data_IF_670819413739
#
_entry.id   IF_670819413739
#
_cell.length_a   1.000
_cell.length_b   1.000
_cell.length_c   1.000
_cell.angle_alpha   90.00
_cell.angle_beta   90.00
_cell.angle_gamma   90.00
#
_symmetry.space_group_name_H-M   'P 1'
#
loop_
_entity.id
_entity.type
_entity.pdbx_description
1 polymer ?
#
# COMPACT_ATOMS: atom_id res chain seq x y z
N UNK A 1 30.02 63.97 25.21
CA UNK A 1 29.98 62.74 23.87
C UNK A 1 27.98 62.09 24.99
N UNK A 2 27.46 61.82 23.52
CA UNK A 2 25.83 61.80 23.71
C UNK A 2 26.12 59.89 23.19
N UNK A 3 26.23 58.52 23.98
CA UNK A 3 25.91 57.58 23.98
C UNK A 3 24.48 57.66 23.83
N UNK A 4 24.32 57.43 22.38
CA UNK A 4 22.81 56.39 22.02
C UNK A 4 22.73 55.30 22.33
N UNK A 5 22.05 54.76 23.32
CA UNK A 5 21.66 53.11 23.19
C UNK A 5 20.63 52.93 22.92
N UNK A 6 20.97 52.21 21.37
CA UNK A 6 20.28 51.14 20.44
C UNK A 6 20.02 49.65 21.00
N UNK A 7 18.64 49.89 21.65
CA UNK A 7 18.34 48.49 22.04
C UNK A 7 17.33 47.64 20.66
N UNK A 8 18.38 47.03 20.51
CA UNK A 8 17.68 46.08 18.92
C UNK A 8 16.80 45.17 19.77
N UNK A 9 15.35 45.73 19.74
CA UNK A 9 14.65 44.50 20.01
C UNK A 9 14.43 43.57 18.37
N UNK A 10 15.40 42.80 18.46
CA UNK A 10 15.45 41.52 17.42
C UNK A 10 14.46 40.37 18.09
N UNK A 11 13.25 40.63 17.74
CA UNK A 11 11.79 39.75 18.10
C UNK A 11 12.35 38.24 17.30
N UNK A 12 12.29 37.32 18.73
CA UNK A 12 12.77 36.04 18.50
C UNK A 12 10.66 35.34 17.95
N UNK A 13 10.95 35.34 16.86
CA UNK A 13 9.64 34.79 16.46
C UNK A 13 9.82 33.33 16.72
N UNK A 14 9.51 32.54 17.74
CA UNK A 14 9.50 31.32 17.80
C UNK A 14 8.20 30.75 17.07
N UNK A 15 8.44 30.71 16.08
CA UNK A 15 7.56 29.56 15.09
C UNK A 15 7.63 28.04 15.66
N UNK A 16 7.07 28.48 16.63
CA UNK A 16 6.45 26.49 17.11
C UNK A 16 5.62 26.15 16.11
N UNK A 17 6.23 25.53 14.81
CA UNK A 17 5.73 24.55 14.02
C UNK A 17 4.54 23.62 14.32
N UNK A 18 3.57 23.45 14.59
CA UNK A 18 2.81 23.05 15.33
C UNK A 18 2.58 21.52 14.62
N UNK A 19 2.92 20.10 15.49
CA UNK A 19 3.39 18.65 14.25
C UNK A 19 2.10 18.78 13.68
N UNK A 20 2.50 18.14 12.10
CA UNK A 20 1.83 18.15 10.93
C UNK A 20 1.32 16.35 11.11
N UNK A 21 0.07 16.64 11.18
CA UNK A 21 -0.98 15.28 11.87
C UNK A 21 -1.76 14.87 10.05
N UNK A 22 -1.22 13.83 10.38
CA UNK A 22 -1.81 12.76 8.94
C UNK A 22 -3.33 12.26 9.15
N UNK A 23 -3.95 12.44 8.44
CA UNK A 23 -5.21 11.43 8.39
C UNK A 23 -5.43 10.56 6.94
N UNK A 24 -5.51 9.51 6.89
CA UNK A 24 -5.72 8.56 5.72
C UNK A 24 -7.55 7.83 6.04
N UNK A 25 -8.21 8.45 4.91
CA UNK A 25 -9.57 7.93 4.64
C UNK A 25 -9.56 7.06 3.35
N UNK A 26 -10.13 5.73 3.92
CA UNK A 26 -10.27 4.73 2.79
C UNK A 26 -11.65 3.94 2.27
N UNK A 27 -12.40 3.42 1.34
CA UNK A 27 -13.32 3.29 1.02
C UNK A 27 -13.38 2.03 1.67
N UNK A 28 -15.00 1.66 1.64
CA UNK A 28 -15.07 0.03 2.56
C UNK A 28 -15.44 -0.51 1.28
N UNK A 29 -15.47 -0.44 0.43
CA UNK A 29 -15.45 -0.87 -1.34
C UNK A 29 -13.91 -1.48 -1.60
N UNK A 30 -13.22 -2.90 -1.27
CA UNK A 30 -12.44 -3.30 -1.84
C UNK A 30 -12.14 -3.96 -2.97
N UNK A 31 -10.73 -4.02 -3.33
CA UNK A 31 -10.42 -4.61 -5.00
C UNK A 31 -9.70 -5.46 -5.02
N UNK A 32 -9.92 -6.46 -5.41
CA UNK A 32 -8.63 -7.66 -5.70
C UNK A 32 -7.86 -7.00 -6.95
N UNK A 33 -6.43 -6.89 -6.49
CA UNK A 33 -5.59 -6.27 -7.34
C UNK A 33 -4.17 -7.29 -7.45
N UNK A 34 -4.82 -9.13 -6.84
CA UNK A 34 -3.89 -10.06 -6.81
C UNK A 34 -2.29 -9.92 -6.29
N UNK A 35 -1.27 -10.38 -6.82
CA UNK A 35 0.48 -10.46 -6.80
C UNK A 35 0.51 -9.42 -7.99
N UNK A 36 0.33 -8.21 -7.20
CA UNK A 36 0.67 -6.92 -7.89
C UNK A 36 1.53 -6.11 -6.59
N UNK A 37 3.07 -5.54 -7.15
CA UNK A 37 3.67 -5.17 -6.10
C UNK A 37 3.45 -4.07 -5.98
N UNK A 38 2.75 -4.32 -4.25
CA UNK A 38 2.27 -2.54 -4.23
C UNK A 38 3.19 -1.56 -4.08
N UNK A 39 4.15 -1.67 -3.28
CA UNK A 39 5.08 -0.73 -3.13
C UNK A 39 6.13 0.18 -4.62
N UNK A 40 5.81 -1.20 -5.37
CA UNK A 40 6.44 -0.74 -6.79
C UNK A 40 5.44 0.38 -7.40
N UNK A 41 4.00 -0.44 -7.84
CA UNK A 41 3.37 0.41 -8.62
C UNK A 41 2.69 1.80 -7.54
N UNK A 42 2.76 1.90 -6.52
CA UNK A 42 1.97 3.22 -5.93
C UNK A 42 3.62 3.89 -5.43
N UNK A 43 4.51 3.84 -4.18
CA UNK A 43 5.32 4.57 -3.76
C UNK A 43 6.41 4.85 -4.68
N UNK A 44 6.69 3.76 -5.59
CA UNK A 44 7.94 3.97 -6.23
C UNK A 44 7.53 4.62 -7.63
N UNK A 45 6.74 4.26 -8.12
CA UNK A 45 5.66 4.88 -9.09
C UNK A 45 5.64 6.58 -8.87
N UNK A 46 5.23 6.78 -8.07
CA UNK A 46 5.44 8.02 -7.35
C UNK A 46 6.34 9.15 -7.50
N UNK A 47 7.78 8.38 -7.09
CA UNK A 47 9.48 8.85 -7.32
C UNK A 47 9.88 8.72 -8.53
N UNK A 48 9.17 8.23 -9.33
CA UNK A 48 9.70 7.67 -10.85
C UNK A 48 8.93 9.34 -11.59
N UNK A 49 7.59 9.63 -11.37
CA UNK A 49 7.03 10.27 -12.09
C UNK A 49 7.69 11.67 -12.24
N UNK A 50 7.98 12.19 -13.83
CA UNK A 50 8.17 13.69 -13.78
C UNK A 50 7.32 14.52 -12.91
N UNK A 51 7.94 15.36 -12.18
CA UNK A 51 7.71 16.31 -11.60
C UNK A 51 7.02 16.30 -10.20
N UNK A 52 7.53 15.15 -9.96
CA UNK A 52 7.29 14.63 -8.40
C UNK A 52 7.35 15.97 -7.19
N UNK A 53 8.18 16.76 -7.93
CA UNK A 53 8.65 17.99 -6.75
C UNK A 53 7.29 18.95 -6.16
N UNK A 54 6.24 18.51 -6.88
CA UNK A 54 4.90 19.57 -6.63
C UNK A 54 3.82 18.35 -6.74
N UNK A 55 4.00 17.81 -7.64
CA UNK A 55 2.89 17.07 -7.92
C UNK A 55 2.54 15.80 -8.95
N UNK A 56 1.68 14.66 -8.77
CA UNK A 56 1.31 13.82 -9.51
C UNK A 56 0.32 13.43 -10.28
N UNK A 57 0.33 12.68 -11.28
CA UNK A 57 -0.87 12.33 -12.01
C UNK A 57 -0.64 11.22 -13.11
N UNK A 58 -0.99 10.01 -12.16
CA UNK A 58 -0.99 8.77 -13.24
C UNK A 58 -2.23 8.14 -13.59
N UNK A 59 -1.71 7.19 -13.93
CA UNK A 59 -3.18 6.57 -14.61
C UNK A 59 -2.10 5.01 -15.14
N UNK A 60 -1.79 4.23 -14.85
CA UNK A 60 -1.69 2.97 -15.30
C UNK A 60 -2.06 1.57 -15.19
N UNK A 61 -1.99 0.51 -16.28
CA UNK A 61 -2.60 -0.47 -15.95
C UNK A 61 -1.73 -1.12 -15.96
N UNK A 62 -2.20 -2.85 -14.94
CA UNK A 62 -0.74 -3.84 -14.47
C UNK A 62 -1.77 -5.11 -14.66
N UNK A 63 -0.95 -5.99 -15.24
CA UNK A 63 -1.41 -7.47 -15.14
C UNK A 63 -1.09 -8.30 -14.03
N UNK A 64 -2.23 -8.74 -13.13
CA UNK A 64 -1.59 -9.74 -11.88
C UNK A 64 -2.25 -10.94 -11.58
N UNK A 65 -2.02 -11.75 -11.26
CA UNK A 65 -2.89 -13.10 -10.68
C UNK A 65 -3.59 -13.26 -9.44
N UNK A 66 -4.51 -13.67 -9.48
CA UNK A 66 -5.22 -13.74 -8.39
C UNK A 66 -6.34 -15.12 -7.56
N UNK A 67 -5.93 -16.34 -8.67
CA UNK A 67 -6.05 -17.84 -8.40
C UNK A 67 -4.98 -17.97 -7.15
N UNK A 68 -5.60 -19.17 -6.75
CA UNK A 68 -4.83 -19.50 -6.13
C UNK A 68 -4.46 -20.73 -6.58
N UNK A 69 -3.55 -21.60 -6.83
CA UNK A 69 -2.81 -22.42 -7.72
C UNK A 69 -3.11 -22.32 -8.80
N UNK A 70 -2.76 -21.31 -9.68
CA UNK A 70 -2.69 -21.66 -10.96
C UNK A 70 -1.90 -22.38 -12.28
N UNK A 71 -2.39 -22.81 -13.20
CA UNK A 71 -1.45 -23.53 -13.80
C UNK A 71 -0.42 -22.82 -14.42
N UNK A 72 1.01 -23.50 -14.37
CA UNK A 72 2.08 -23.39 -15.41
C UNK A 72 1.54 -22.41 -16.87
N UNK A 73 0.85 -22.64 -17.56
CA UNK A 73 0.57 -22.51 -18.75
C UNK A 73 -0.57 -20.96 -18.22
N UNK A 74 -0.76 -20.85 -17.61
CA UNK A 74 -1.52 -19.56 -17.23
C UNK A 74 -1.17 -18.47 -17.50
N UNK A 75 -1.47 -17.11 -17.79
CA UNK A 75 -1.09 -15.96 -17.49
C UNK A 75 -1.60 -15.09 -16.56
N UNK A 76 -1.11 -14.24 -16.44
CA UNK A 76 -2.20 -13.03 -16.21
C UNK A 76 -3.89 -13.28 -16.06
N UNK A 77 -4.56 -13.27 -14.50
CA UNK A 77 -6.25 -13.28 -14.82
C UNK A 77 -6.83 -11.72 -14.00
N UNK A 78 -6.44 -10.95 -13.73
CA UNK A 78 -6.72 -9.67 -13.52
C UNK A 78 -6.16 -8.57 -14.36
N UNK A 79 -6.76 -7.39 -14.91
CA UNK A 79 -6.45 -6.27 -14.97
C UNK A 79 -6.24 -5.21 -14.25
N UNK A 80 -5.34 -4.59 -13.45
CA UNK A 80 -5.66 -3.49 -12.41
C UNK A 80 -5.30 -2.19 -13.10
N UNK A 81 -6.21 -1.59 -12.43
CA UNK A 81 -5.82 -0.05 -12.81
C UNK A 81 -5.21 0.82 -11.46
N UNK A 82 -4.40 1.32 -11.40
CA UNK A 82 -3.96 2.16 -10.41
C UNK A 82 -3.57 3.43 -10.49
N UNK A 83 -4.27 4.67 -10.53
CA UNK A 83 -4.51 5.58 -10.92
C UNK A 83 -4.30 6.58 -9.00
N UNK A 84 -3.47 7.66 -9.27
CA UNK A 84 -2.81 8.47 -8.45
C UNK A 84 -2.74 9.73 -8.26
N UNK A 85 -3.36 10.39 -7.80
CA UNK A 85 -3.37 11.89 -7.93
C UNK A 85 -2.96 13.05 -6.83
N UNK A 86 -2.10 13.62 -6.62
CA UNK A 86 -1.78 14.16 -5.38
C UNK A 86 -0.96 15.51 -5.91
N UNK A 87 -1.07 16.47 -5.12
CA UNK A 87 -0.56 17.58 -5.00
C UNK A 87 0.16 18.52 -3.87
N UNK A 88 1.90 18.90 -3.79
CA UNK A 88 2.44 19.00 -2.12
C UNK A 88 3.06 20.58 -2.52
N UNK A 89 3.76 20.73 -1.34
CA UNK A 89 4.72 22.30 -1.28
C UNK A 89 4.29 23.29 -1.20
N UNK A 90 2.85 23.36 -0.74
CA UNK A 90 1.59 25.06 -0.51
C UNK A 90 1.76 25.10 0.61
N UNK A 91 1.53 23.95 1.87
CA UNK A 91 2.04 24.17 3.19
C UNK A 91 3.44 25.24 3.67
N UNK A 92 3.34 26.74 4.51
CA UNK A 92 3.86 27.41 4.52
C UNK A 92 4.60 26.54 5.71
N UNK A 93 6.15 26.84 5.66
CA UNK A 93 7.56 26.46 6.71
C UNK A 93 7.69 24.89 6.59
N UNK A 94 7.44 24.25 5.61
CA UNK A 94 8.08 23.04 5.05
C UNK A 94 9.15 23.50 4.17
N UNK A 95 9.98 22.22 3.96
CA UNK A 95 11.05 22.20 2.71
C UNK A 95 10.16 21.43 1.53
N UNK A 96 10.14 21.50 0.52
CA UNK A 96 9.20 21.75 -0.86
C UNK A 96 8.79 20.11 -0.32
N UNK A 97 9.53 19.21 -0.41
CA UNK A 97 9.50 17.28 -0.13
C UNK A 97 9.08 16.95 0.92
N UNK A 98 8.67 17.83 2.14
CA UNK A 98 8.55 17.16 3.16
C UNK A 98 6.99 16.80 3.47
N UNK A 99 6.55 17.46 2.55
CA UNK A 99 4.85 17.56 2.91
C UNK A 99 4.70 16.01 1.74
N UNK A 100 5.35 15.85 1.08
CA UNK A 100 5.40 15.04 0.14
C UNK A 100 6.00 13.50 0.74
N UNK A 101 6.71 13.57 1.42
CA UNK A 101 7.53 12.13 2.38
C UNK A 101 6.53 12.06 3.66
N UNK A 102 5.85 12.78 4.03
CA UNK A 102 5.38 12.59 4.81
C UNK A 102 3.53 11.64 4.47
N UNK A 103 3.04 12.62 3.28
CA UNK A 103 1.80 11.71 2.58
C UNK A 103 1.63 10.70 1.43
N UNK A 104 3.22 10.72 1.53
CA UNK A 104 3.54 9.01 0.37
C UNK A 104 3.80 8.05 1.63
N UNK A 105 4.48 8.44 2.82
CA UNK A 105 5.02 7.43 3.88
C UNK A 105 3.28 6.84 4.99
N UNK A 106 2.92 8.05 4.72
CA UNK A 106 1.67 7.67 6.01
C UNK A 106 0.30 6.52 4.55
N UNK A 107 -0.08 7.41 3.71
CA UNK A 107 -0.73 6.56 3.24
C UNK A 107 0.01 5.13 2.18
N UNK A 108 0.83 4.46 1.96
CA UNK A 108 1.47 4.15 1.75
C UNK A 108 2.02 2.93 3.06
N UNK A 109 1.70 3.12 4.49
CA UNK A 109 1.97 2.54 5.75
C UNK A 109 0.41 2.08 5.91
N UNK A 110 -0.44 3.14 5.68
CA UNK A 110 -1.89 2.54 5.58
C UNK A 110 -2.83 1.19 4.77
N UNK A 111 -2.42 1.68 3.27
CA UNK A 111 -2.60 0.67 2.29
C UNK A 111 -1.77 -0.47 2.73
N UNK A 112 -0.54 -0.22 3.47
CA UNK A 112 0.49 -2.32 3.42
C UNK A 112 -0.34 -2.35 4.64
N UNK A 113 -1.00 -1.64 6.00
CA UNK A 113 -1.73 -2.59 7.24
C UNK A 113 -3.01 -2.48 6.52
N UNK A 114 -3.96 -2.14 5.93
CA UNK A 114 -5.21 -2.70 5.45
C UNK A 114 -4.96 -4.10 4.06
N UNK A 115 -3.62 -4.21 3.34
CA UNK A 115 -3.65 -5.23 2.20
C UNK A 115 -3.03 -6.24 3.27
N UNK A 116 -1.95 -6.24 4.21
CA UNK A 116 -1.58 -7.34 4.47
C UNK A 116 -2.68 -8.04 5.42
N UNK A 117 -3.60 -7.50 5.65
CA UNK A 117 -4.70 -8.06 6.76
C UNK A 117 -5.94 -8.85 5.96
N UNK A 118 -5.77 -8.11 4.74
CA UNK A 118 -6.69 -8.71 3.64
C UNK A 118 -5.92 -9.77 2.51
N UNK A 119 -4.83 -10.34 2.85
CA UNK A 119 -3.90 -10.56 1.31
C UNK A 119 -3.96 -11.59 1.87
N UNK A 120 -3.80 -12.90 0.97
CA UNK A 120 -3.74 -14.21 0.49
C UNK A 120 -2.51 -15.19 -0.20
N UNK A 121 -2.62 -16.15 0.02
CA UNK A 121 -1.71 -16.92 -0.55
C UNK A 121 -1.82 -17.35 -2.26
N UNK A 122 -1.29 -16.87 -2.92
CA UNK A 122 -1.36 -17.57 -4.83
C UNK A 122 -0.23 -18.26 -5.19
N UNK A 123 -0.48 -19.85 -5.03
CA UNK A 123 0.41 -20.51 -5.73
C UNK A 123 0.62 -20.20 -7.45
N UNK A 124 1.62 -20.52 -8.06
CA UNK A 124 1.38 -20.25 -9.58
C UNK A 124 2.74 -21.55 -10.27
N UNK A 125 2.31 -21.29 -11.41
CA UNK A 125 3.44 -22.28 -12.23
C UNK A 125 3.49 -23.91 -11.48
N UNK A 126 1.41 -24.37 -11.46
CA UNK A 126 1.64 -25.35 -10.49
C UNK A 126 1.54 -26.43 -12.08
N UNK A 127 1.84 -27.55 -11.81
CA UNK A 127 1.37 -29.09 -12.45
C UNK A 127 1.11 -29.91 -11.16
N UNK A 128 0.15 -31.00 -12.24
CA UNK A 128 -0.53 -32.17 -11.58
C UNK A 128 -1.57 -32.00 -11.08
N UNK A 129 -2.24 -30.47 -11.34
CA UNK A 129 -3.35 -30.01 -11.45
C UNK A 129 -5.02 -30.82 -11.77
N UNK A 130 -4.57 -31.85 -12.44
CA UNK A 130 -5.05 -33.33 -13.02
C UNK A 130 -4.50 -34.48 -12.05
N UNK A 131 -5.64 -35.67 -12.29
CA UNK A 131 -4.88 -36.69 -11.86
C UNK A 131 -3.68 -37.65 -13.13
N UNK A 132 -4.04 -37.06 -14.12
CA UNK A 132 -3.58 -37.46 -15.42
C UNK A 132 -1.90 -37.46 -15.57
N UNK A 133 -1.85 -35.89 -14.80
CA UNK A 133 -1.08 -35.20 -15.22
C UNK A 133 0.76 -35.71 -14.42
N UNK A 134 1.47 -36.38 -15.28
CA UNK A 134 2.64 -36.21 -14.57
C UNK A 134 3.52 -35.30 -13.96
N UNK A 135 3.90 -35.33 -12.96
CA UNK A 135 4.75 -34.27 -12.09
C UNK A 135 6.30 -34.75 -11.61
N UNK A 136 7.11 -34.42 -12.03
CA UNK A 136 8.57 -34.33 -11.84
C UNK A 136 8.25 -33.56 -10.05
N UNK A 137 8.40 -33.86 -9.13
CA UNK A 137 8.77 -33.88 -8.37
C UNK A 137 9.96 -33.17 -7.63
N UNK A 138 10.00 -31.73 -7.46
CA UNK A 138 11.51 -31.12 -7.29
C UNK A 138 11.39 -30.56 -5.58
N UNK A 139 12.57 -30.44 -4.65
CA UNK A 139 12.68 -29.93 -3.50
C UNK A 139 12.52 -28.44 -3.56
N UNK A 140 12.69 -27.81 -4.71
CA UNK A 140 12.72 -26.13 -4.64
C UNK A 140 11.33 -25.70 -5.38
N UNK A 141 9.97 -26.91 -5.39
CA UNK A 141 8.84 -26.41 -5.33
C UNK A 141 8.98 -25.57 -3.98
N UNK A 142 7.59 -24.34 -4.59
CA UNK A 142 6.79 -23.85 -3.12
C UNK A 142 6.12 -24.22 -2.15
N UNK A 143 5.00 -25.08 -2.87
CA UNK A 143 4.75 -26.14 -2.37
C UNK A 143 4.66 -27.55 -3.02
N UNK A 144 4.50 -28.78 -2.44
CA UNK A 144 4.49 -30.05 -2.98
C UNK A 144 4.78 -31.20 -2.88
N UNK A 145 4.72 -32.61 -2.61
CA UNK A 145 4.95 -33.61 -2.05
C UNK A 145 6.31 -33.57 -1.57
N UNK A 146 7.69 -33.12 -2.53
CA UNK A 146 8.85 -32.88 -2.49
C UNK A 146 9.46 -31.93 -1.80
N UNK A 147 8.92 -30.81 -1.44
CA UNK A 147 8.96 -29.66 -1.34
C UNK A 147 10.28 -29.29 0.02
N UNK A 148 10.83 -28.87 -0.24
CA UNK A 148 12.33 -28.80 1.11
C UNK A 148 11.36 -28.20 2.09
N UNK A 149 10.37 -27.06 1.71
CA UNK A 149 9.46 -26.54 3.08
C UNK A 149 9.01 -27.08 3.73
N UNK A 150 8.34 -28.23 3.25
CA UNK A 150 7.29 -29.53 4.05
C UNK A 150 6.07 -29.13 3.84
N UNK A 151 6.03 -27.56 2.89
CA UNK A 151 4.51 -27.21 2.43
C UNK A 151 4.09 -27.85 1.37
N UNK A 152 3.25 -28.75 1.55
CA UNK A 152 2.09 -29.17 0.24
C UNK A 152 0.95 -28.18 0.24
N UNK A 153 0.74 -28.90 -1.11
CA UNK A 153 -0.55 -27.98 -2.19
C UNK A 153 -1.86 -28.71 -1.45
N UNK A 154 -2.03 -29.63 -0.88
CA UNK A 154 -3.23 -30.19 -0.49
C UNK A 154 -4.00 -28.87 0.28
N UNK A 155 -3.98 -28.19 0.94
CA UNK A 155 -4.33 -26.86 1.66
C UNK A 155 -4.92 -25.81 0.89
N UNK A 156 -3.85 -25.49 0.13
CA UNK A 156 -3.81 -23.90 -0.46
C UNK A 156 -4.52 -24.38 -1.79
N UNK A 157 -4.27 -25.62 -2.39
CA UNK A 157 -5.04 -26.42 -3.43
C UNK A 157 -5.85 -26.62 -3.39
N UNK A 158 -6.94 -26.87 -2.26
CA UNK A 158 -8.05 -27.85 -2.02
C UNK A 158 -9.26 -27.79 -3.02
N UNK A 159 -9.30 -26.25 -3.29
CA UNK A 159 -10.73 -26.02 -4.16
C UNK A 159 -10.25 -25.75 -5.55
N UNK A 160 -9.19 -25.26 -5.97
CA UNK A 160 -8.31 -24.60 -6.90
C UNK A 160 -8.20 -25.83 -7.98
N UNK A 161 -7.85 -27.09 -7.73
CA UNK A 161 -7.18 -27.86 -8.53
C UNK A 161 -8.20 -29.29 -8.22
N UNK A 162 -8.07 -30.07 -9.08
CA UNK A 162 -8.94 -31.08 -9.23
C UNK A 162 -8.21 -32.40 -8.09
N UNK A 163 -6.83 -32.25 -8.21
CA UNK A 163 -5.65 -32.97 -7.66
C UNK A 163 -4.77 -32.25 -6.98
N UNK A 164 -5.10 -31.85 -5.73
CA UNK A 164 -4.21 -31.21 -4.86
C UNK A 164 -3.17 -32.03 -3.99
N UNK A 165 -3.38 -33.03 -4.16
CA UNK A 165 -2.12 -34.22 -3.25
C UNK A 165 -1.20 -34.77 -4.56
N UNK A 166 -1.53 -34.28 -5.56
CA UNK A 166 -0.40 -34.30 -6.74
C UNK A 166 0.24 -33.46 -7.54
N UNK A 167 -0.48 -32.52 -7.48
CA UNK A 167 -0.12 -30.79 -7.35
C UNK A 167 1.46 -30.49 -6.88
N UNK A 168 2.29 -29.65 -7.94
CA UNK A 168 3.04 -29.31 -7.16
C UNK A 168 3.21 -27.56 -7.57
N UNK A 169 3.19 -26.71 -7.15
CA UNK A 169 3.67 -25.07 -7.53
C UNK A 169 5.42 -24.88 -7.21
N UNK A 170 5.35 -23.83 -8.15
CA UNK A 170 6.98 -23.71 -8.36
C UNK A 170 6.67 -22.30 -7.63
N UNK A 171 6.22 -21.38 -7.75
CA UNK A 171 6.21 -19.88 -7.58
C UNK A 171 4.67 -20.23 -5.94
N UNK A 172 5.15 -19.16 -5.32
CA UNK A 172 4.56 -18.61 -4.41
C UNK A 172 4.44 -17.04 -4.23
N UNK A 173 3.50 -16.36 -4.14
CA UNK A 173 3.43 -15.04 -4.13
C UNK A 173 2.37 -14.66 -3.25
N UNK A 174 2.18 -13.17 -2.92
CA UNK A 174 1.43 -12.67 -1.90
C UNK A 174 0.12 -11.81 -2.91
N UNK A 175 -1.01 -12.84 -2.80
CA UNK A 175 -2.32 -11.88 -3.56
C UNK A 175 -2.85 -10.66 -2.32
N UNK A 176 -3.54 -9.62 -3.04
CA UNK A 176 -3.21 -8.46 -2.00
C UNK A 176 -4.92 -7.94 -2.85
N UNK A 177 -5.74 -7.33 -1.57
CA UNK A 177 -6.98 -6.92 -1.63
C UNK A 177 -6.69 -5.46 -0.88
N UNK A 178 -7.59 -4.53 -1.49
CA UNK A 178 -6.85 -2.70 -1.30
C UNK A 178 -8.35 -2.03 -1.61
N UNK A 179 -8.28 -0.98 -0.65
CA UNK A 179 -9.73 -0.27 -0.99
C UNK A 179 -9.58 -0.02 -2.10
N UNK A 180 -10.86 0.49 -2.77
CA UNK A 180 -10.88 0.63 -4.02
C UNK A 180 -10.17 2.50 -3.94
N UNK A 181 -10.55 3.30 -3.16
CA UNK A 181 -10.15 4.69 -2.99
C UNK A 181 -9.14 4.64 -1.60
N UNK A 182 -8.60 5.63 -1.35
CA UNK A 182 -7.40 6.03 -0.39
C UNK A 182 -7.14 6.81 -0.39
N UNK A 183 -7.21 8.38 0.72
CA UNK A 183 -6.97 9.73 0.61
C UNK A 183 -6.04 10.23 1.68
N UNK A 184 -4.59 10.57 1.95
CA UNK A 184 -4.21 11.36 2.90
C UNK A 184 -4.15 12.46 2.73
N UNK A 185 -4.66 13.41 3.84
CA UNK A 185 -4.63 14.57 4.14
C UNK A 185 -3.65 15.05 5.08
N UNK A 186 -2.77 16.37 5.33
CA UNK A 186 -2.43 17.14 6.28
C UNK A 186 -3.33 18.05 7.01
N UNK A 187 -3.17 18.01 8.40
CA UNK A 187 -3.73 19.07 9.39
C UNK A 187 -2.92 19.88 9.98
N UNK A 188 -2.44 21.32 10.45
CA UNK A 188 -1.52 21.83 11.53
C UNK A 188 -2.76 22.08 12.32
N UNK A 189 -2.77 22.55 13.41
CA UNK A 189 -3.38 22.17 14.51
C UNK A 189 -4.83 22.89 14.29
N UNK A 190 -5.26 21.58 13.58
CA UNK A 190 -6.70 20.72 13.10
C UNK A 190 -6.61 21.43 11.85
N UNK A 191 -6.27 22.57 11.35
CA UNK A 191 -6.73 23.24 9.83
C UNK A 191 -5.84 22.29 8.77
N UNK A 192 -6.98 22.07 7.89
CA UNK A 192 -6.85 21.25 6.85
C UNK A 192 -6.02 22.15 5.92
N UNK A 193 -4.70 21.16 5.26
CA UNK A 193 -3.96 21.58 4.40
C UNK A 193 -3.91 21.03 3.47
N UNK A 194 -4.12 22.63 2.37
CA UNK A 194 -4.10 22.01 0.96
C UNK A 194 -3.20 20.98 0.01
N UNK A 195 -2.56 20.40 0.67
CA UNK A 195 -1.73 18.96 0.13
C UNK A 195 -2.40 18.07 0.80
N UNK A 196 -2.56 17.33 -0.58
CA UNK A 196 -3.31 15.72 0.01
C UNK A 196 -2.82 14.87 -1.59
N UNK A 197 -2.96 13.42 -1.12
CA UNK A 197 -2.21 12.09 -2.06
C UNK A 197 -4.07 11.23 -1.99
N UNK A 198 -3.72 11.12 -3.34
CA UNK A 198 -5.37 10.04 -3.20
C UNK A 198 -4.53 8.66 -4.16
N UNK A 199 -5.04 7.67 -3.83
CA UNK A 199 -4.66 6.44 -4.73
C UNK A 199 -6.08 5.88 -5.19
N UNK A 200 -6.49 5.51 -6.07
CA UNK A 200 -7.93 4.49 -6.87
C UNK A 200 -7.26 3.65 -7.41
N UNK A 201 -7.75 2.57 -7.01
CA UNK A 201 -7.83 1.19 -7.91
C UNK A 201 -9.18 0.33 -8.08
N UNK A 202 -8.92 0.41 -9.31
CA UNK A 202 -9.82 -0.44 -10.24
C UNK A 202 -9.38 -1.84 -10.38
N UNK A 203 -10.15 -3.33 -10.81
CA UNK A 203 -10.32 -4.11 -10.77
C UNK A 203 -11.15 -5.09 -12.34
N UNK A 204 -10.37 -5.39 -13.36
CA UNK A 204 -11.58 -6.39 -13.75
C UNK A 204 -12.26 -7.80 -13.16
N UNK A 205 -11.90 -7.45 -11.93
CA UNK A 205 -12.66 -8.74 -10.77
C UNK A 205 -13.61 -7.86 -9.80
N UNK A 206 -15.26 -8.30 -9.61
CA UNK A 206 -16.03 -7.86 -8.97
C UNK A 206 -15.31 -7.28 -7.12
N UNK A 207 -15.78 -5.99 -7.17
CA UNK A 207 -15.46 -5.33 -5.65
C UNK A 207 -16.40 -6.00 -4.57
N UNK A 208 -15.69 -6.17 -3.43
CA UNK A 208 -16.55 -6.56 -2.08
C UNK A 208 -16.63 -5.17 -1.04
N UNK A 209 -17.87 -5.43 -0.47
CA UNK A 209 -17.66 -4.58 0.44
C UNK A 209 -16.93 -5.20 1.61
N UNK A 210 -17.06 -4.42 2.96
CA UNK A 210 -16.22 -5.17 4.26
C UNK A 210 -14.70 -4.51 4.36
N UNK A 211 -13.96 -3.33 3.95
CA UNK A 211 -13.02 -2.52 3.95
C UNK A 211 -12.56 -1.85 5.22
N UNK A 212 -13.88 -1.72 5.98
CA UNK A 212 -14.02 -0.57 7.31
C UNK A 212 -14.05 -1.92 8.18
N UNK A 213 -14.57 -3.02 8.23
CA UNK A 213 -14.51 -4.14 9.36
C UNK A 213 -12.93 -4.34 10.11
N UNK A 214 -11.92 -3.87 9.62
CA UNK A 214 -10.42 -3.98 10.43
C UNK A 214 -10.62 -2.18 10.67
N UNK A 215 -11.23 -1.27 10.17
CA UNK A 215 -10.34 0.21 11.03
C UNK A 215 -9.63 0.25 12.14
N UNK A 216 -10.64 -0.66 13.35
CA UNK A 216 -9.79 -0.03 14.67
C UNK A 216 -8.76 -0.83 14.96
N UNK A 217 -8.67 -2.05 14.18
CA UNK A 217 -7.29 -2.72 14.35
C UNK A 217 -6.22 -1.80 13.90
N UNK A 218 -6.53 -1.79 12.53
CA UNK A 218 -5.31 -1.25 11.68
C UNK A 218 -4.91 0.30 12.60
N UNK A 219 -6.23 1.21 12.80
CA UNK A 219 -5.93 2.86 13.86
C UNK A 219 -5.02 2.46 14.57
N UNK A 220 -5.29 0.92 15.41
CA UNK A 220 -4.47 0.67 16.59
C UNK A 220 -2.87 0.93 16.06
N UNK A 221 -2.44 0.05 15.28
CA UNK A 221 -1.29 -0.08 14.47
C UNK A 221 -0.39 1.29 14.25
N UNK A 222 -1.60 2.08 13.40
CA UNK A 222 -1.14 3.37 12.90
C UNK A 222 -0.67 4.47 14.03
N UNK A 223 -1.28 4.32 15.26
CA UNK A 223 -1.23 5.37 16.08
C UNK A 223 0.20 5.69 16.81
N UNK A 224 1.09 4.42 16.76
CA UNK A 224 2.63 4.64 17.06
C UNK A 224 3.45 4.50 15.81
N UNK A 225 3.10 5.08 14.80
CA UNK A 225 3.60 4.96 13.81
C UNK A 225 4.38 6.32 13.42
N UNK A 226 6.21 5.94 13.26
CA UNK A 226 6.41 7.41 13.19
C UNK A 226 7.14 7.46 11.64
N UNK A 227 6.90 8.77 11.11
CA UNK A 227 6.76 8.93 9.85
C UNK A 227 8.50 9.62 9.64
N UNK A 228 9.42 8.48 9.05
CA UNK A 228 10.32 9.20 8.81
C UNK A 228 10.71 10.06 8.03
N UNK A 229 10.63 11.53 8.63
CA UNK A 229 11.08 12.71 7.46
C UNK A 229 11.93 13.28 8.47
N UNK A 230 12.51 13.44 7.97
CA UNK A 230 13.58 14.71 8.73
C UNK A 230 13.02 15.85 9.57
N UNK A 231 13.41 16.08 11.06
CA UNK A 231 13.08 17.09 11.73
C UNK A 231 12.12 17.06 12.43
N UNK A 232 11.06 15.81 12.84
CA UNK A 232 10.24 15.46 13.37
C UNK A 232 8.97 16.25 13.35
N UNK A 233 8.99 16.93 12.04
CA UNK A 233 7.61 17.48 11.29
C UNK A 233 6.46 17.18 11.43
N UNK A 234 5.98 15.99 12.02
CA UNK A 234 5.05 15.29 11.72
C UNK A 234 4.81 14.31 13.35
N UNK A 235 3.40 14.31 13.17
CA UNK A 235 3.34 14.14 14.80
C UNK A 235 3.20 12.37 14.92
N UNK A 236 3.92 11.66 15.47
CA UNK A 236 3.17 10.63 15.52
C UNK A 236 1.92 10.00 15.49
N UNK A 237 1.69 9.12 15.08
CA UNK A 237 0.34 8.11 14.35
C UNK A 237 -0.14 8.74 13.32
N UNK A 238 -0.88 8.00 12.66
CA UNK A 238 -1.85 8.09 11.56
C UNK A 238 -3.18 8.45 12.09
N UNK A 239 -4.34 8.92 11.96
CA UNK A 239 -5.29 9.25 12.01
C UNK A 239 -6.30 8.39 11.02
N UNK A 240 -6.74 6.99 11.54
CA UNK A 240 -7.57 6.31 10.26
C UNK A 240 -9.01 6.56 10.33
N UNK A 241 -10.10 6.72 9.05
CA UNK A 241 -11.22 7.11 8.74
C UNK A 241 -11.18 5.69 7.76
N UNK A 242 -12.76 4.99 8.21
CA UNK A 242 -13.36 4.63 6.89
C UNK A 242 -14.50 5.28 6.32
N UNK A 243 -14.61 5.12 5.00
CA UNK A 243 -15.92 5.97 4.19
C UNK A 243 -16.49 4.59 4.22
N UNK A 244 -17.84 4.18 5.02
CA UNK A 244 -19.44 3.27 4.41
C UNK A 244 -20.36 3.60 3.28
#
# INVERSE_FOLDING_TARGET
MKTSTSAVLAGLVAVATAAIQLEVRYSDTMVDVGTLDLMNVTRNTIYAEPGNERSILTDRTHQAITRTCKSIEEGADVTVQVKMTGAWGRTPGLDKNDMREGLVAGIFEALKQVSDDAGYEVYSECKGSTWQDSVAHVPEAACGRAASSGQTCDGPCRNAVASPGTTQCLKHDWGHRVPSMMRVTAYIDDALQPDDLIFEFASTQNSQGGGCGNVGKIAGKLATYTIPVVGGLFAEGINLLCAS
#
